data_IF_997140674349
#
_entry.id   IF_997140674349
#
_cell.length_a   1.000
_cell.length_b   1.000
_cell.length_c   1.000
_cell.angle_alpha   90.00
_cell.angle_beta   90.00
_cell.angle_gamma   90.00
#
_symmetry.space_group_name_H-M   'P 1'
#
loop_
_entity.id
_entity.type
_entity.pdbx_description
1 polymer ?
#
# COMPACT_ATOMS: atom_id res chain seq x y z
N UNK A 1 -12.40 -4.82 16.10
CA UNK A 1 -12.01 -5.40 15.06
C UNK A 1 -10.92 -5.79 15.19
N UNK A 2 -10.32 -6.97 15.38
CA UNK A 2 -8.78 -7.61 15.39
C UNK A 2 -8.18 -7.85 13.77
N UNK A 3 -7.68 -7.46 13.26
CA UNK A 3 -6.78 -8.00 11.83
C UNK A 3 -5.50 -8.34 11.77
N UNK A 4 -5.05 -9.90 11.08
CA UNK A 4 -4.19 -10.08 11.56
C UNK A 4 -3.98 -10.31 9.91
N UNK A 5 -2.61 -9.59 9.68
CA UNK A 5 -1.71 -9.46 8.26
C UNK A 5 -0.86 -10.62 7.92
N UNK A 6 -0.62 -11.12 7.02
CA UNK A 6 0.65 -11.91 6.57
C UNK A 6 1.08 -11.40 5.00
N UNK A 7 2.32 -11.32 4.53
CA UNK A 7 2.73 -11.06 3.30
C UNK A 7 3.65 -12.22 3.12
N UNK A 8 3.41 -12.38 2.08
CA UNK A 8 4.27 -13.39 1.08
C UNK A 8 4.40 -12.28 -0.48
N UNK A 9 6.26 -12.29 -0.89
CA UNK A 9 6.33 -11.86 -2.22
C UNK A 9 7.15 -13.08 -2.65
N UNK A 10 7.18 -13.60 -3.80
CA UNK A 10 8.04 -14.44 -4.12
C UNK A 10 8.62 -13.86 -5.79
N UNK A 11 9.69 -14.25 -6.58
CA UNK A 11 9.88 -13.78 -7.76
C UNK A 11 9.32 -14.66 -8.43
N UNK A 12 9.55 -16.00 -8.31
CA UNK A 12 9.31 -17.20 -8.82
C UNK A 12 10.34 -17.83 -9.78
N UNK A 13 10.08 -18.50 -10.62
CA UNK A 13 11.31 -19.32 -11.69
C UNK A 13 11.48 -18.81 -12.69
N UNK A 14 11.06 -17.22 -14.00
CA UNK A 14 11.03 -16.95 -14.75
C UNK A 14 11.69 -15.33 -15.04
N UNK A 15 11.30 -14.86 -13.63
CA UNK A 15 11.96 -13.41 -13.73
C UNK A 15 13.39 -13.44 -12.98
N UNK A 16 14.00 -12.20 -13.27
CA UNK A 16 15.34 -12.02 -13.12
C UNK A 16 15.48 -11.58 -11.62
N UNK A 17 14.05 -10.23 -11.53
CA UNK A 17 14.12 -9.61 -10.29
C UNK A 17 12.58 -10.00 -9.80
N UNK A 18 12.39 -9.58 -8.68
CA UNK A 18 11.23 -9.56 -7.78
C UNK A 18 10.65 -8.07 -8.10
N UNK A 19 9.51 -7.46 -8.31
CA UNK A 19 9.18 -6.74 -8.98
C UNK A 19 8.13 -5.72 -8.49
N UNK A 20 7.24 -7.03 -7.22
CA UNK A 20 6.60 -6.76 -6.27
C UNK A 20 6.79 -6.32 -5.20
N UNK A 21 6.05 -5.58 -4.79
CA UNK A 21 6.09 -5.00 -3.04
C UNK A 21 5.59 -5.01 -2.21
N UNK A 22 4.95 -5.36 -1.31
CA UNK A 22 3.86 -5.28 -0.47
C UNK A 22 4.02 -4.87 0.57
N UNK A 23 3.39 -4.22 1.58
CA UNK A 23 3.23 -3.52 2.98
C UNK A 23 2.29 -3.86 3.54
N UNK A 24 2.06 -3.66 4.86
CA UNK A 24 0.98 -2.86 5.45
C UNK A 24 0.70 -2.13 7.02
N UNK A 25 0.20 -1.16 7.19
CA UNK A 25 0.17 -0.53 8.35
C UNK A 25 -0.97 -0.22 8.88
N UNK A 26 -0.68 0.64 10.31
CA UNK A 26 -2.05 0.91 10.89
C UNK A 26 -1.62 2.52 11.26
N UNK A 27 -2.43 3.35 11.25
CA UNK A 27 -2.24 4.89 11.77
C UNK A 27 -2.80 4.81 12.57
N UNK A 28 -2.75 5.98 13.28
CA UNK A 28 -3.19 6.72 14.83
C UNK A 28 -4.27 6.11 15.03
N UNK A 29 -5.12 6.48 13.86
CA UNK A 29 -6.73 6.36 14.20
C UNK A 29 -7.18 5.01 14.54
N UNK A 30 -6.33 4.41 14.07
CA UNK A 30 -6.67 2.65 14.18
C UNK A 30 -7.05 2.63 13.13
N UNK A 31 -7.38 3.42 11.64
CA UNK A 31 -7.32 2.75 10.21
C UNK A 31 -6.45 1.76 10.01
N UNK A 32 -6.42 0.52 9.09
CA UNK A 32 -5.64 -0.52 8.52
C UNK A 32 -5.56 -0.19 6.96
N UNK A 33 -4.11 -0.15 6.29
CA UNK A 33 -3.97 -0.37 5.25
C UNK A 33 -3.19 -1.37 4.74
N UNK A 34 -3.35 -2.40 3.73
CA UNK A 34 -2.74 -3.45 2.88
C UNK A 34 -2.46 -3.01 1.93
N UNK A 35 -1.96 -3.11 0.81
CA UNK A 35 -0.78 -2.66 -0.27
C UNK A 35 0.06 -3.64 -0.73
N UNK A 36 -0.18 -3.95 -2.19
CA UNK A 36 0.47 -4.42 -3.29
C UNK A 36 0.87 -3.83 -4.37
N UNK A 37 2.19 -3.77 -4.85
CA UNK A 37 2.28 -3.16 -6.16
C UNK A 37 3.59 -3.52 -6.72
N UNK A 38 2.87 -4.20 -8.37
CA UNK A 38 3.55 -5.20 -9.11
C UNK A 38 4.22 -3.72 -9.87
N UNK A 39 5.59 -3.97 -10.14
CA UNK A 39 6.65 -3.28 -11.04
C UNK A 39 6.67 -3.63 -12.72
N UNK A 40 6.09 -2.94 -13.50
CA UNK A 40 5.96 -3.09 -14.62
C UNK A 40 7.25 -3.30 -15.56
N UNK A 41 7.12 -4.95 -16.00
CA UNK A 41 8.42 -5.28 -16.28
C UNK A 41 8.84 -4.83 -17.94
N UNK A 42 9.84 -4.90 -18.28
CA UNK A 42 10.43 -4.19 -19.73
C UNK A 42 11.12 -2.68 -19.75
N UNK A 43 11.05 -2.06 -18.31
CA UNK A 43 11.71 -0.56 -18.04
C UNK A 43 12.77 -1.35 -16.99
N UNK A 44 13.54 -0.06 -17.01
CA UNK A 44 14.76 -0.60 -15.90
C UNK A 44 14.09 -0.26 -14.56
N UNK A 45 14.06 -0.93 -13.85
CA UNK A 45 13.99 -0.67 -11.81
C UNK A 45 12.27 -0.87 -11.32
N UNK A 46 11.87 -1.23 -12.51
CA UNK A 46 10.57 -1.79 -11.87
C UNK A 46 10.38 -1.70 -10.34
N UNK A 47 11.61 -2.79 -9.58
CA UNK A 47 11.76 -2.80 -8.01
C UNK A 47 11.83 -1.60 -7.64
N UNK A 48 12.22 -0.68 -8.15
CA UNK A 48 12.16 0.79 -7.33
C UNK A 48 10.74 1.18 -7.15
N UNK A 49 10.25 1.92 -9.09
CA UNK A 49 9.04 2.09 -8.93
C UNK A 49 7.87 1.54 -7.96
N UNK A 50 7.53 0.36 -8.27
CA UNK A 50 6.90 -0.59 -6.91
C UNK A 50 6.90 -0.08 -5.57
N UNK A 51 8.31 -0.39 -4.88
CA UNK A 51 8.80 0.01 -3.97
C UNK A 51 8.68 1.73 -3.56
N UNK A 52 8.79 2.45 -4.45
CA UNK A 52 8.80 3.87 -3.98
C UNK A 52 7.09 4.11 -4.30
N UNK A 53 5.98 3.25 -5.18
CA UNK A 53 4.64 3.34 -4.48
C UNK A 53 4.46 2.88 -3.35
N UNK A 54 4.76 2.01 -2.70
CA UNK A 54 3.92 1.67 -1.76
C UNK A 54 4.47 2.23 -0.25
N UNK A 55 5.76 2.73 -0.29
CA UNK A 55 6.48 3.74 0.67
C UNK A 55 6.06 5.14 0.76
N UNK A 56 5.56 5.56 -0.20
CA UNK A 56 4.81 6.70 -0.60
C UNK A 56 3.62 6.64 0.06
N UNK A 57 2.52 5.80 -0.35
CA UNK A 57 1.37 5.39 -0.12
C UNK A 57 1.43 5.32 1.10
N UNK A 58 2.19 4.44 2.03
CA UNK A 58 2.11 4.47 3.68
C UNK A 58 2.58 5.29 4.20
N UNK A 59 3.62 6.52 3.72
CA UNK A 59 3.60 7.49 4.73
C UNK A 59 2.52 8.61 3.96
N UNK A 60 1.51 8.72 3.23
CA UNK A 60 0.73 9.43 3.12
C UNK A 60 -0.42 9.20 4.30
N UNK A 61 -0.53 8.21 4.11
CA UNK A 61 -1.82 7.14 5.20
C UNK A 61 -1.16 6.97 6.58
N UNK A 62 -0.07 7.12 7.44
CA UNK A 62 0.15 7.29 7.66
C UNK A 62 -0.26 8.87 8.48
N UNK A 63 -0.05 9.73 8.08
CA UNK A 63 -0.17 11.12 7.73
C UNK A 63 -2.13 11.62 7.96
N UNK A 64 -2.96 10.50 7.45
CA UNK A 64 -4.20 10.74 6.88
C UNK A 64 -4.92 10.56 8.14
N UNK A 65 -5.77 11.05 8.10
CA UNK A 65 -7.29 10.88 9.40
C UNK A 65 -8.27 10.54 8.39
N UNK A 66 -9.27 9.62 8.64
CA UNK A 66 -10.44 9.11 8.05
C UNK A 66 -11.65 9.19 9.08
N UNK A 67 -11.73 10.67 9.34
CA UNK A 67 -12.79 11.18 10.32
C UNK A 67 -14.38 11.04 9.45
N UNK A 68 -14.95 9.97 10.35
CA UNK A 68 -16.18 9.56 9.61
C UNK A 68 -17.17 11.24 9.14
N UNK A 69 -17.17 12.12 10.12
CA UNK A 69 -17.87 13.53 10.41
C UNK A 69 -18.05 13.97 8.70
N UNK A 70 -16.30 14.16 8.33
CA UNK A 70 -16.55 14.86 6.74
C UNK A 70 -17.56 14.50 5.76
N UNK A 71 -17.09 13.12 5.80
CA UNK A 71 -18.14 12.44 4.52
C UNK A 71 -20.14 12.77 4.68
N UNK A 72 -20.54 12.82 6.16
CA UNK A 72 -21.73 13.69 5.96
C UNK A 72 -21.53 14.61 5.91
N UNK A 73 -21.11 15.80 5.58
CA UNK A 73 -21.38 17.15 5.39
C UNK A 73 -21.52 17.09 3.50
N UNK A 74 -20.87 16.19 3.00
CA UNK A 74 -20.78 16.55 2.02
C UNK A 74 -21.96 15.63 1.05
N UNK A 75 -22.95 14.81 1.47
CA UNK A 75 -24.47 14.49 0.86
C UNK A 75 -25.46 15.17 1.64
N UNK A 76 -25.35 16.21 2.07
CA UNK A 76 -26.33 17.14 3.04
C UNK A 76 -26.67 18.65 2.33
N UNK A 77 -25.77 18.61 1.52
CA UNK A 77 -25.70 20.24 0.85
C UNK A 77 -27.08 20.02 0.11
#
# INVERSE_FOLDING_TARGET
MKIKAVGLSEKGNFRKENQDFLNYYKNSDGSFLAIICDGMGGHKHGEIASRLAVDTLVDLFKKTSFDKKKVKKFFHG
#
